data_IF_109686758908
#
_entry.id   IF_109686758908
#
_cell.length_a   1.000
_cell.length_b   1.000
_cell.length_c   1.000
_cell.angle_alpha   90.00
_cell.angle_beta   90.00
_cell.angle_gamma   90.00
#
_symmetry.space_group_name_H-M   'P 1'
#
loop_
_entity.id
_entity.type
_entity.pdbx_description
1 polymer ?
#
# COMPACT_ATOMS: atom_id res chain seq x y z
N UNK A 1 9.74 14.45 15.17
CA UNK A 1 9.26 15.96 14.04
C UNK A 1 8.43 14.98 13.72
N UNK A 2 9.11 14.43 12.43
CA UNK A 2 7.83 14.32 11.78
C UNK A 2 6.87 13.56 11.50
N UNK A 3 6.68 12.09 12.27
CA UNK A 3 5.84 11.71 12.73
C UNK A 3 4.61 12.50 13.58
N UNK A 4 5.24 13.39 14.29
CA UNK A 4 4.02 14.28 14.92
C UNK A 4 3.50 15.51 13.71
N UNK A 5 4.28 15.67 12.51
CA UNK A 5 3.59 16.56 11.73
C UNK A 5 3.37 15.81 10.94
N UNK A 6 3.06 14.47 10.63
CA UNK A 6 2.33 13.87 9.46
C UNK A 6 1.25 12.64 10.40
N UNK A 7 1.58 12.80 11.65
CA UNK A 7 0.32 12.31 12.22
C UNK A 7 -0.86 13.24 12.43
N UNK A 8 -0.04 14.76 12.48
CA UNK A 8 -1.71 15.51 12.30
C UNK A 8 -2.47 16.32 10.74
N UNK A 9 -1.50 16.30 10.36
CA UNK A 9 -1.53 16.44 8.58
C UNK A 9 -2.62 14.94 8.67
N UNK A 10 -2.15 13.51 9.07
CA UNK A 10 -3.08 12.70 8.65
C UNK A 10 -4.78 12.92 9.39
N UNK A 11 -4.85 12.87 10.70
CA UNK A 11 -5.22 13.07 11.23
C UNK A 11 -6.22 14.69 10.43
N UNK A 12 -5.99 15.46 10.20
CA UNK A 12 -6.86 16.74 9.61
C UNK A 12 -7.36 16.24 8.28
N UNK A 13 -6.09 15.56 7.27
CA UNK A 13 -6.22 15.28 5.76
C UNK A 13 -7.20 13.74 5.73
N UNK A 14 -7.71 13.62 7.00
CA UNK A 14 -8.45 11.98 7.29
C UNK A 14 -9.77 11.84 5.95
N UNK A 15 -10.80 13.35 5.96
CA UNK A 15 -11.79 13.47 5.30
C UNK A 15 -11.38 13.48 3.36
N UNK A 16 -10.10 13.82 2.78
CA UNK A 16 -9.38 14.18 2.25
C UNK A 16 -8.69 12.49 1.44
N UNK A 17 -8.98 11.95 2.50
CA UNK A 17 -8.09 10.88 2.33
C UNK A 17 -7.96 10.12 0.77
N UNK A 18 -9.77 9.90 0.69
CA UNK A 18 -9.67 9.92 -1.11
C UNK A 18 -9.44 10.03 -2.14
N UNK A 19 -9.45 11.49 -2.07
CA UNK A 19 -8.68 12.21 -3.13
C UNK A 19 -7.32 12.15 -3.50
N UNK A 20 -6.27 12.21 -1.78
CA UNK A 20 -5.20 11.94 -1.90
C UNK A 20 -4.95 10.42 -2.54
N UNK A 21 -5.32 9.74 -2.39
CA UNK A 21 -5.06 7.93 -2.55
C UNK A 21 -5.47 8.41 -4.45
N UNK A 22 -6.92 8.53 -4.77
CA UNK A 22 -6.56 8.31 -6.36
C UNK A 22 -5.64 9.28 -7.07
N UNK A 23 -5.13 10.56 -6.23
CA UNK A 23 -4.13 11.00 -7.54
C UNK A 23 -3.07 10.30 -7.55
N UNK A 24 -2.20 9.41 -6.51
CA UNK A 24 -1.46 9.00 -6.43
C UNK A 24 -1.50 7.46 -6.74
N UNK A 25 -2.18 7.10 -6.83
CA UNK A 25 -2.32 5.63 -7.66
C UNK A 25 -3.20 5.86 -9.22
N UNK A 26 -3.39 6.83 -9.66
CA UNK A 26 -3.11 7.26 -10.54
C UNK A 26 -2.18 7.73 -11.63
N UNK A 27 -0.62 7.50 -10.47
CA UNK A 27 0.47 8.55 -11.24
C UNK A 27 1.27 6.90 -11.47
N UNK A 28 0.76 6.06 -10.03
CA UNK A 28 1.12 4.56 -9.86
C UNK A 28 0.98 4.00 -11.31
N UNK A 29 -0.53 4.15 -11.62
CA UNK A 29 -1.06 3.22 -12.86
C UNK A 29 -0.06 3.58 -13.89
N UNK A 30 0.50 4.57 -14.49
CA UNK A 30 1.77 5.30 -15.35
C UNK A 30 2.78 4.27 -15.27
N UNK A 31 3.38 4.08 -13.89
CA UNK A 31 4.38 3.36 -14.03
C UNK A 31 3.91 1.31 -14.44
N UNK A 32 2.80 1.22 -13.94
CA UNK A 32 1.99 -0.16 -14.54
C UNK A 32 2.53 -0.28 -15.75
N UNK A 33 1.71 1.04 -17.33
CA UNK A 33 1.88 0.89 -18.33
C UNK A 33 3.23 0.51 -18.73
N UNK A 34 4.29 1.17 -17.93
CA UNK A 34 5.83 1.92 -18.59
C UNK A 34 6.55 0.64 -18.68
N UNK A 35 7.10 0.58 -19.74
CA UNK A 35 8.17 -0.61 -20.10
C UNK A 35 9.75 -0.21 -19.93
N UNK A 36 10.35 0.79 -18.98
CA UNK A 36 10.88 1.15 -18.31
C UNK A 36 11.29 0.00 -17.41
N UNK A 37 12.78 -0.08 -17.20
CA UNK A 37 13.66 -0.70 -16.49
C UNK A 37 13.20 -0.30 -14.84
N UNK A 38 13.16 0.74 -14.72
CA UNK A 38 12.75 1.51 -13.12
C UNK A 38 11.34 1.04 -13.10
N UNK A 39 10.44 1.00 -13.54
CA UNK A 39 8.79 0.30 -14.04
C UNK A 39 8.76 -0.97 -13.42
N UNK A 40 9.62 -1.90 -14.07
CA UNK A 40 9.77 -3.12 -13.21
C UNK A 40 9.38 -3.39 -12.00
N UNK A 41 10.12 -2.99 -11.37
CA UNK A 41 10.44 -3.14 -9.73
C UNK A 41 9.26 -2.69 -8.93
N UNK A 42 8.14 -1.38 -9.82
CA UNK A 42 6.77 -0.69 -9.23
C UNK A 42 6.07 -2.36 -9.37
N UNK A 43 6.02 -2.51 -10.82
CA UNK A 43 5.31 -3.68 -11.13
C UNK A 43 5.23 -4.85 -10.29
N UNK A 44 6.62 -5.02 -9.96
CA UNK A 44 6.58 -6.87 -8.93
C UNK A 44 6.13 -6.07 -7.69
N UNK A 45 6.24 -5.10 -7.30
CA UNK A 45 5.64 -4.18 -5.69
C UNK A 45 4.37 -4.96 -5.60
N UNK A 46 3.93 -3.75 -7.03
CA UNK A 46 1.95 -4.58 -7.08
C UNK A 46 1.81 -5.37 -7.33
N UNK A 47 2.23 -6.19 -8.22
CA UNK A 47 1.87 -7.84 -8.47
C UNK A 47 2.21 -8.47 -6.87
N UNK A 48 2.95 -7.91 -6.61
CA UNK A 48 2.95 -8.77 -4.71
C UNK A 48 1.67 -8.63 -3.57
N UNK A 49 1.63 -7.46 -3.54
CA UNK A 49 0.70 -6.55 -3.33
C UNK A 49 -1.05 -6.90 -3.67
N UNK A 50 -1.13 -7.02 -5.03
CA UNK A 50 -2.45 -7.65 -5.39
C UNK A 50 -2.74 -8.82 -5.15
N UNK A 51 -1.84 -10.04 -5.32
CA UNK A 51 -1.62 -11.03 -4.47
C UNK A 51 -2.12 -11.27 -3.69
N UNK A 52 -1.24 -10.82 -2.79
CA UNK A 52 -1.45 -10.83 -1.01
C UNK A 52 -3.14 -9.97 -0.76
N UNK A 53 -3.46 -9.42 -1.32
CA UNK A 53 -4.58 -8.18 -1.07
C UNK A 53 -5.68 -9.08 -1.45
N UNK A 54 -5.49 -10.02 -2.65
CA UNK A 54 -6.62 -9.89 -3.50
C UNK A 54 -7.81 -9.35 -4.21
N UNK A 55 -7.33 -8.21 -4.70
CA UNK A 55 -7.53 -7.52 -5.79
C UNK A 55 -6.37 -7.45 -7.35
N UNK A 56 -7.22 -6.63 -7.88
CA UNK A 56 -6.51 -6.13 -9.60
C UNK A 56 -6.68 -4.78 -9.75
N UNK A 57 -5.23 -4.30 -10.38
CA UNK A 57 -5.21 -2.92 -11.22
C UNK A 57 -5.57 -2.27 -9.53
N UNK A 58 -4.79 -1.00 -9.79
CA UNK A 58 -4.89 0.17 -9.02
C UNK A 58 -5.81 0.83 -9.03
N UNK A 59 -6.77 1.43 -9.82
CA UNK A 59 -7.83 2.70 -9.92
C UNK A 59 -8.90 1.94 -10.68
N UNK A 60 -8.70 1.27 -12.24
CA UNK A 60 -9.24 0.81 -13.19
C UNK A 60 -9.56 -0.57 -13.16
N UNK A 61 -9.35 -1.72 -12.52
CA UNK A 61 -8.66 -3.24 -12.76
C UNK A 61 -7.57 -3.64 -13.44
N UNK A 62 -8.11 -4.46 -14.23
CA UNK A 62 -7.21 -4.50 -15.44
C UNK A 62 -6.81 -4.06 -16.40
N UNK A 63 -7.15 -3.05 -16.70
CA UNK A 63 -7.24 -1.83 -17.37
C UNK A 63 -5.96 -0.99 -17.25
N UNK A 64 -5.78 -1.00 -15.92
CA UNK A 64 -4.11 -0.65 -15.47
C UNK A 64 -2.93 -0.61 -15.87
N UNK A 65 -2.81 -2.07 -15.92
CA UNK A 65 -1.67 -2.62 -16.57
C UNK A 65 -1.46 -2.60 -18.32
N UNK A 66 -2.86 -2.36 -19.23
CA UNK A 66 -2.43 -2.01 -20.10
C UNK A 66 -2.23 -3.20 -21.07
N UNK A 67 -0.57 -2.77 -21.85
CA UNK A 67 -0.30 -4.14 -22.55
C UNK A 67 0.18 -5.12 -21.62
N UNK A 68 0.85 -4.74 -20.34
CA UNK A 68 1.52 -5.52 -19.58
C UNK A 68 0.64 -6.82 -18.67
N UNK A 69 -0.26 -6.52 -18.80
CA UNK A 69 -1.50 -7.36 -18.10
C UNK A 69 -1.30 -8.63 -18.41
N UNK A 70 -0.72 -9.47 -19.62
CA UNK A 70 -0.22 -10.71 -19.70
C UNK A 70 1.55 -11.16 -19.30
N UNK A 71 2.19 -9.93 -18.55
CA UNK A 71 3.35 -9.97 -17.75
C UNK A 71 3.04 -11.32 -16.82
N UNK A 72 4.30 -12.22 -16.61
CA UNK A 72 4.81 -13.20 -15.54
C UNK A 72 5.84 -12.64 -15.00
N UNK A 73 5.15 -12.17 -13.39
CA UNK A 73 5.92 -12.09 -12.09
C UNK A 73 6.15 -13.47 -11.38
N UNK A 74 7.43 -13.37 -10.77
CA UNK A 74 7.22 -14.63 -9.91
C UNK A 74 6.45 -15.98 -10.11
N UNK A 75 6.62 -16.32 -11.53
CA UNK A 75 5.75 -17.71 -12.06
C UNK A 75 4.39 -17.61 -11.75
N UNK A 76 3.51 -16.25 -11.54
CA UNK A 76 1.88 -15.78 -12.05
C UNK A 76 1.77 -14.92 -13.05
N UNK A 77 0.94 -15.14 -13.67
CA UNK A 77 0.36 -13.86 -14.62
C UNK A 77 -0.19 -12.77 -13.75
N UNK A 78 -0.29 -11.49 -14.30
CA UNK A 78 -0.55 -10.46 -13.33
C UNK A 78 -2.07 -10.17 -12.67
N UNK A 79 -2.79 -10.32 -11.54
CA UNK A 79 -3.78 -10.34 -11.07
C UNK A 79 -4.35 -11.74 -11.42
N UNK A 80 -3.59 -12.91 -11.28
CA UNK A 80 -4.01 -14.04 -11.15
C UNK A 80 -4.87 -14.54 -10.17
N UNK A 81 -6.06 -15.17 -10.28
CA UNK A 81 -6.76 -15.29 -9.04
C UNK A 81 -7.15 -17.05 -9.10
N UNK A 82 -5.98 -17.78 -8.07
CA UNK A 82 -6.41 -18.93 -7.83
C UNK A 82 -8.05 -19.41 -7.47
N UNK A 83 -8.24 -21.03 -8.24
CA UNK A 83 -9.35 -21.54 -8.16
C UNK A 83 -9.80 -21.76 -6.53
N UNK A 84 -9.66 -21.55 -5.39
CA UNK A 84 -9.83 -21.41 -3.68
C UNK A 84 -10.65 -20.15 -3.92
N UNK A 85 -10.21 -19.02 -4.28
CA UNK A 85 -11.04 -17.47 -4.44
C UNK A 85 -12.32 -17.75 -5.43
N UNK A 86 -12.43 -18.45 -6.17
CA UNK A 86 -13.68 -18.63 -7.12
C UNK A 86 -14.76 -18.77 -5.94
N UNK A 87 -15.11 -19.74 -5.30
CA UNK A 87 -15.69 -19.98 -3.89
C UNK A 87 -16.28 -19.07 -3.33
N UNK A 88 -15.63 -18.02 -2.98
CA UNK A 88 -15.49 -16.65 -2.19
C UNK A 88 -16.22 -15.65 -3.08
N UNK A 89 -16.32 -15.86 -4.48
CA UNK A 89 -17.07 -14.99 -5.81
C UNK A 89 -16.12 -13.85 -5.68
N UNK A 90 -14.52 -14.05 -5.53
CA UNK A 90 -13.75 -13.09 -5.13
C UNK A 90 -12.80 -12.87 -7.22
N UNK A 91 -12.92 -13.86 -7.93
CA UNK A 91 -12.64 -13.74 -8.86
C UNK A 91 -13.08 -13.54 -10.21
N UNK A 92 -13.05 -12.74 -11.54
CA UNK A 92 -14.23 -12.61 -12.49
C UNK A 92 -13.08 -13.34 -13.68
N UNK A 93 -13.99 -14.13 -14.60
CA UNK A 93 -13.13 -14.68 -16.07
C UNK A 93 -12.72 -13.39 -16.89
N UNK A 94 -11.51 -13.82 -17.37
CA UNK A 94 -10.19 -12.84 -18.44
C UNK A 94 -10.00 -13.90 -18.97
N UNK A 95 -10.46 -14.07 -20.18
CA UNK A 95 -9.88 -14.52 -21.61
C UNK A 95 -9.34 -16.19 -20.92
N UNK A 96 -8.59 -16.62 -21.22
CA UNK A 96 -8.08 -18.12 -20.97
C UNK A 96 -8.17 -18.54 -19.18
N UNK A 97 -8.53 -17.11 -18.64
CA UNK A 97 -8.23 -17.10 -16.84
C UNK A 97 -9.19 -16.59 -15.92
N UNK A 98 -8.99 -16.72 -15.10
CA UNK A 98 -9.39 -16.05 -13.80
C UNK A 98 -8.59 -14.73 -13.08
N UNK A 99 -9.12 -13.60 -12.77
CA UNK A 99 -8.36 -12.38 -12.26
C UNK A 99 -9.22 -11.65 -10.88
N UNK A 100 -8.37 -11.58 -9.91
CA UNK A 100 -9.27 -10.71 -8.63
C UNK A 100 -10.35 -9.34 -9.77
N UNK A 101 -11.56 -9.36 -8.75
CA UNK A 101 -12.60 -9.07 -9.08
C UNK A 101 -12.31 -7.37 -9.31
N UNK A 102 -11.84 -7.26 -7.63
CA UNK A 102 -11.99 -5.96 -7.01
C UNK A 102 -10.60 -4.75 -7.28
N UNK A 103 -10.60 -3.73 -7.41
CA UNK A 103 -9.55 -2.72 -8.06
C UNK A 103 -8.76 -2.50 -6.20
N UNK A 104 -7.64 -2.28 -6.40
CA UNK A 104 -6.91 -2.22 -5.35
C UNK A 104 -7.12 -0.70 -4.45
N UNK A 105 -8.05 0.20 -5.20
CA UNK A 105 -8.28 1.61 -4.44
C UNK A 105 -9.11 1.18 -3.21
N UNK A 106 -9.92 0.66 -3.90
CA UNK A 106 -10.84 0.19 -3.42
C UNK A 106 -10.85 -0.58 -1.67
N UNK A 107 -9.87 -1.49 -2.00
CA UNK A 107 -9.10 -2.29 -0.77
C UNK A 107 -8.45 -1.51 0.23
N UNK A 108 -7.68 -0.84 -0.06
CA UNK A 108 -6.99 0.33 0.91
C UNK A 108 -7.44 1.66 0.54
N UNK A 109 -8.42 1.80 0.51
CA UNK A 109 -9.36 2.85 1.21
C UNK A 109 -10.14 2.29 2.36
N UNK A 110 -10.56 0.73 1.93
CA UNK A 110 -11.64 0.35 2.69
C UNK A 110 -10.66 -0.06 4.38
N UNK A 111 -9.24 -0.27 3.78
CA UNK A 111 -8.54 -0.50 4.84
C UNK A 111 -8.10 0.60 6.01
N UNK A 112 -7.75 1.49 5.15
CA UNK A 112 -7.51 2.92 5.55
C UNK A 112 -8.89 3.40 6.70
N UNK A 113 -9.61 3.74 5.87
CA UNK A 113 -11.07 4.15 6.39
C UNK A 113 -11.17 3.87 7.89
N UNK A 114 -11.30 2.18 7.88
CA UNK A 114 -11.72 1.50 8.98
C UNK A 114 -10.52 1.50 10.25
N UNK A 115 -9.47 1.31 9.72
CA UNK A 115 -8.01 1.26 10.82
C UNK A 115 -7.73 2.60 11.08
N UNK A 116 -7.75 3.83 10.59
CA UNK A 116 -7.24 4.80 10.85
C UNK A 116 -6.78 5.27 12.12
N UNK A 117 -7.79 5.02 12.77
CA UNK A 117 -7.87 5.68 14.26
C UNK A 117 -7.03 4.52 15.26
N UNK A 118 -6.69 3.20 14.93
CA UNK A 118 -5.53 2.10 15.26
C UNK A 118 -4.26 2.42 14.59
N UNK A 119 -4.37 2.90 13.70
CA UNK A 119 -2.93 3.03 12.95
C UNK A 119 -2.20 4.58 13.94
N UNK A 120 -3.04 5.47 14.36
CA UNK A 120 -3.26 6.69 14.97
C UNK A 120 -2.62 6.18 16.31
N UNK A 121 -3.05 5.20 16.63
CA UNK A 121 -2.89 4.70 18.55
C UNK A 121 -1.41 4.53 18.31
N UNK A 122 -1.02 3.74 17.18
CA UNK A 122 0.40 3.15 17.04
C UNK A 122 0.99 4.12 17.17
N UNK A 123 0.60 4.97 16.18
CA UNK A 123 2.11 6.41 15.58
C UNK A 123 2.33 7.14 17.30
N UNK A 124 1.37 6.96 17.66
CA UNK A 124 1.45 8.15 19.29
C UNK A 124 2.18 7.12 20.06
N UNK A 125 1.97 5.55 20.26
CA UNK A 125 2.63 4.84 21.39
C UNK A 125 4.36 4.78 20.58
N UNK A 126 4.50 5.13 19.82
CA UNK A 126 6.29 4.98 18.90
C UNK A 126 6.61 6.25 19.22
N UNK A 127 5.83 7.17 18.95
CA UNK A 127 6.27 8.57 19.22
C UNK A 127 6.59 9.22 20.87
N UNK A 128 5.98 7.94 21.85
CA UNK A 128 6.29 7.93 23.62
C UNK A 128 7.62 6.97 23.81
N UNK A 129 7.59 5.88 22.97
CA UNK A 129 8.88 5.80 22.81
C UNK A 129 10.38 6.28 22.26
N UNK A 130 10.17 6.51 21.23
CA UNK A 130 11.28 7.81 20.70
C UNK A 130 11.76 9.12 21.78
N UNK A 131 10.83 9.59 22.33
CA UNK A 131 10.85 10.49 23.65
C UNK A 131 11.66 9.40 24.72
N UNK A 132 11.77 9.08 25.27
CA UNK A 132 12.06 7.89 26.12
C UNK A 132 13.45 7.68 26.00
N UNK A 133 13.90 7.19 24.40
CA UNK A 133 15.21 7.04 23.80
C UNK A 133 15.97 8.33 24.11
N UNK A 134 15.10 9.41 23.23
CA UNK A 134 15.83 10.59 23.34
C UNK A 134 16.52 11.02 24.88
N UNK A 135 15.35 11.00 26.20
CA UNK A 135 15.64 11.16 27.65
C UNK A 135 16.66 10.18 28.32
N UNK A 136 16.94 9.29 27.61
CA UNK A 136 18.18 8.08 28.54
C UNK A 136 19.12 8.26 27.33
N UNK A 137 19.34 8.92 26.14
CA UNK A 137 20.60 9.34 25.39
C UNK A 137 20.84 10.21 26.01
N UNK A 138 20.39 11.49 26.48
CA UNK A 138 20.78 12.43 26.80
C UNK A 138 21.31 11.91 28.36
N UNK A 139 20.50 11.45 29.44
CA UNK A 139 20.98 11.06 30.86
C UNK A 139 21.95 10.10 30.22
N UNK A 140 22.47 9.57 29.77
CA UNK A 140 23.68 8.65 29.55
C UNK A 140 24.90 9.38 29.06
N UNK A 141 24.26 10.14 28.19
CA UNK A 141 25.87 11.22 27.50
C UNK A 141 25.83 12.20 28.61
N UNK A 142 25.43 12.91 29.80
CA UNK A 142 25.80 13.22 30.64
C UNK A 142 26.71 12.56 31.78
N UNK A 143 25.62 11.50 31.95
CA UNK A 143 26.74 11.02 32.87
C UNK A 143 28.50 10.30 32.54
N UNK A 144 28.69 9.93 30.78
CA UNK A 144 29.71 9.88 30.48
C UNK A 144 30.61 10.95 30.79
N UNK A 145 29.81 12.02 30.17
CA UNK A 145 30.99 13.20 30.30
C UNK A 145 31.25 14.03 31.51
N UNK A 146 30.32 13.08 32.54
CA UNK A 146 30.85 13.90 34.39
C UNK A 146 31.92 13.12 35.10
N UNK A 147 32.20 11.90 33.99
CA UNK A 147 33.44 10.94 34.04
C UNK A 147 35.02 11.37 33.60
#
# INVERSE_FOLDING_TARGET
ILQVAGGVLGAVYKPQLEAGLNLTLTEAVNLLKDNTENAKQVQESWQKFQLQSQCCGLVDGTSDWGNNINLVIDGKKICECEQKYQEENLCIPFGDRYVFKQPCKTVILDFLQKNMDIIMGIAFGMAVIEVLGLVFSMCLYCQIQRK
#
